data_IF_154515449182
#
_entry.id   IF_154515449182
#
_cell.length_a   1.000
_cell.length_b   1.000
_cell.length_c   1.000
_cell.angle_alpha   90.00
_cell.angle_beta   90.00
_cell.angle_gamma   90.00
#
_symmetry.space_group_name_H-M   'P 1'
#
loop_
_entity.id
_entity.type
_entity.pdbx_description
1 polymer ?
#
# COMPACT_ATOMS: atom_id res chain seq x y z
N UNK A 1 11.95 8.23 -28.41
CA UNK A 1 12.12 6.92 -27.77
C UNK A 1 13.15 7.56 -27.32
N UNK A 2 13.23 7.78 -26.06
CA UNK A 2 14.39 8.21 -25.24
C UNK A 2 15.17 6.55 -24.78
N UNK A 3 16.38 6.25 -25.63
CA UNK A 3 16.94 5.02 -24.78
C UNK A 3 17.92 5.18 -23.99
N UNK A 4 17.32 5.51 -22.52
CA UNK A 4 18.44 5.05 -21.64
C UNK A 4 18.58 3.53 -21.31
N UNK A 5 20.13 3.41 -21.50
CA UNK A 5 20.58 1.91 -21.42
C UNK A 5 21.64 1.59 -20.13
N UNK A 6 20.11 1.79 -19.09
CA UNK A 6 20.36 1.04 -17.93
C UNK A 6 19.73 -0.14 -18.15
N UNK A 7 20.55 -1.13 -18.37
CA UNK A 7 20.18 -2.75 -18.07
C UNK A 7 20.24 -3.20 -16.53
N UNK A 8 20.94 -2.73 -15.68
CA UNK A 8 21.32 -3.16 -14.42
C UNK A 8 20.91 -2.69 -13.03
N UNK A 9 20.23 -3.20 -12.35
CA UNK A 9 19.66 -2.64 -11.23
C UNK A 9 20.91 -1.70 -9.95
N UNK A 10 22.61 -2.01 -10.76
CA UNK A 10 23.34 -1.69 -9.74
C UNK A 10 23.49 -0.41 -10.43
N UNK A 11 23.06 -0.25 -11.72
CA UNK A 11 23.92 1.36 -12.24
C UNK A 11 22.92 2.34 -12.39
N UNK A 12 21.23 2.09 -11.63
CA UNK A 12 20.33 2.57 -11.04
C UNK A 12 20.75 2.61 -9.71
N UNK A 13 20.88 2.21 -9.12
CA UNK A 13 21.78 2.18 -7.68
C UNK A 13 22.59 3.32 -7.57
N UNK A 14 23.53 3.42 -8.42
CA UNK A 14 24.68 4.32 -8.14
C UNK A 14 23.91 5.54 -8.95
N UNK A 15 23.18 5.57 -9.66
CA UNK A 15 22.81 7.15 -10.27
C UNK A 15 21.93 7.76 -9.55
N UNK A 16 20.85 6.94 -8.49
CA UNK A 16 20.17 7.34 -7.74
C UNK A 16 21.29 8.21 -6.63
N UNK A 17 21.81 7.57 -6.04
CA UNK A 17 22.69 8.09 -5.11
C UNK A 17 23.67 9.20 -5.83
N UNK A 18 23.99 9.51 -6.71
CA UNK A 18 24.45 10.51 -7.05
C UNK A 18 23.49 11.78 -7.36
N UNK A 19 22.06 11.59 -7.00
CA UNK A 19 21.15 12.47 -6.80
C UNK A 19 20.58 12.48 -5.14
N UNK A 20 21.40 11.63 -4.46
CA UNK A 20 21.19 12.02 -3.17
C UNK A 20 19.80 11.00 -2.74
N UNK A 21 19.44 10.17 -3.60
CA UNK A 21 18.76 9.31 -3.10
C UNK A 21 19.43 7.93 -2.74
N UNK A 22 19.80 7.30 -1.51
CA UNK A 22 20.57 6.40 -1.02
C UNK A 22 19.57 5.21 -0.84
N UNK A 23 19.66 4.25 -1.56
CA UNK A 23 18.76 3.54 -1.31
C UNK A 23 19.47 1.74 -1.26
N UNK A 24 18.80 0.48 -0.89
CA UNK A 24 20.20 -0.43 -0.43
C UNK A 24 19.79 -1.06 -1.86
N UNK A 25 20.53 -1.87 -2.65
CA UNK A 25 20.70 -3.01 -3.78
C UNK A 25 19.43 -3.47 -3.96
N UNK A 26 18.57 -4.13 -2.62
CA UNK A 26 17.51 -4.86 -2.77
C UNK A 26 16.36 -4.09 -2.89
N UNK A 27 16.74 -2.87 -2.74
CA UNK A 27 14.96 -1.96 -2.92
C UNK A 27 14.89 -1.44 -4.22
N UNK A 28 16.37 -1.16 -4.92
CA UNK A 28 16.44 -0.97 -6.34
C UNK A 28 15.94 -2.08 -6.91
N UNK A 29 16.02 -2.99 -6.91
CA UNK A 29 16.03 -4.39 -7.04
C UNK A 29 14.68 -4.45 -7.30
N UNK A 30 13.89 -4.67 -6.33
CA UNK A 30 12.47 -4.77 -5.88
C UNK A 30 11.48 -3.75 -6.84
N UNK A 31 11.88 -2.35 -7.03
CA UNK A 31 11.57 -1.79 -7.20
C UNK A 31 11.48 -1.66 -9.22
N UNK A 32 12.67 -2.03 -9.38
CA UNK A 32 12.36 -2.56 -11.06
C UNK A 32 11.81 -4.05 -11.13
N UNK A 33 11.68 -4.69 -10.11
CA UNK A 33 11.51 -5.99 -10.79
C UNK A 33 9.99 -6.38 -10.27
N UNK A 34 9.40 -5.49 -9.39
CA UNK A 34 7.97 -5.86 -8.82
C UNK A 34 7.32 -3.91 -8.83
N UNK A 35 5.80 -4.19 -8.93
CA UNK A 35 4.92 -3.37 -8.43
C UNK A 35 4.89 -2.66 -7.27
N UNK A 36 5.80 -0.99 -6.91
CA UNK A 36 5.80 -1.16 -5.84
C UNK A 36 4.34 -0.09 -5.24
N UNK A 37 4.04 -0.97 -3.81
CA UNK A 37 2.96 -0.24 -3.67
C UNK A 37 3.10 1.28 -2.87
N UNK A 38 3.89 1.62 -2.59
CA UNK A 38 4.33 3.35 -2.01
C UNK A 38 5.69 3.43 -2.64
N UNK A 39 6.00 5.02 -3.13
CA UNK A 39 6.76 5.04 -4.17
C UNK A 39 6.73 6.57 -3.35
N UNK A 40 8.26 7.17 -3.09
CA UNK A 40 8.87 8.52 -2.50
C UNK A 40 8.89 9.52 -4.22
N UNK A 41 8.22 10.25 -4.01
CA UNK A 41 8.18 11.66 -4.75
C UNK A 41 9.65 11.72 -5.30
N UNK A 42 10.73 12.18 -4.77
CA UNK A 42 11.68 12.18 -4.74
C UNK A 42 12.94 11.53 -5.72
N UNK A 43 12.26 9.81 -5.04
CA UNK A 43 12.76 8.71 -6.01
C UNK A 43 12.17 8.88 -7.52
N UNK A 44 10.87 8.92 -7.78
CA UNK A 44 10.23 9.45 -9.22
C UNK A 44 10.81 10.37 -10.02
N UNK A 45 10.92 11.80 -9.53
CA UNK A 45 11.86 12.69 -10.13
C UNK A 45 13.29 12.14 -10.42
N UNK A 46 13.60 11.60 -9.64
CA UNK A 46 15.35 11.23 -9.74
C UNK A 46 15.31 9.80 -10.73
N UNK A 47 14.36 9.53 -10.93
CA UNK A 47 14.23 8.16 -12.26
C UNK A 47 13.90 8.39 -13.48
N UNK A 48 12.94 9.66 -13.19
CA UNK A 48 12.49 10.24 -14.51
C UNK A 48 14.07 11.01 -15.20
N UNK A 49 14.62 11.67 -14.32
CA UNK A 49 16.19 12.57 -14.85
C UNK A 49 16.95 11.43 -15.79
N UNK A 50 16.93 10.26 -14.53
CA UNK A 50 17.86 9.20 -15.26
C UNK A 50 17.58 8.40 -16.32
N UNK A 51 16.35 8.28 -16.34
CA UNK A 51 15.81 7.63 -17.52
C UNK A 51 15.25 8.32 -18.98
N UNK A 52 15.55 10.12 -18.78
CA UNK A 52 14.86 11.25 -19.91
C UNK A 52 13.50 11.22 -20.09
N UNK A 53 12.88 10.48 -18.98
CA UNK A 53 11.12 10.17 -19.16
C UNK A 53 10.58 10.88 -18.62
N UNK A 54 9.40 11.25 -19.23
CA UNK A 54 8.72 11.44 -18.35
C UNK A 54 7.84 11.00 -17.26
N UNK A 55 6.77 11.52 -16.44
CA UNK A 55 5.45 10.85 -15.42
C UNK A 55 5.22 9.81 -16.27
N UNK A 56 3.95 10.45 -17.34
CA UNK A 56 3.25 9.58 -17.87
C UNK A 56 3.92 8.30 -18.64
N UNK A 57 5.28 7.98 -18.54
CA UNK A 57 6.41 7.08 -19.23
C UNK A 57 5.95 6.70 -18.01
N UNK A 58 6.12 6.43 -16.77
CA UNK A 58 6.15 5.75 -15.56
C UNK A 58 5.20 4.87 -14.83
N UNK A 59 4.08 6.31 -14.53
CA UNK A 59 2.94 5.90 -13.66
C UNK A 59 1.71 6.07 -14.58
N UNK A 60 0.87 5.32 -14.17
CA UNK A 60 -0.68 5.83 -14.64
C UNK A 60 -1.55 5.74 -13.70
N UNK A 61 -2.12 7.10 -13.62
CA UNK A 61 -3.52 7.01 -12.50
C UNK A 61 -4.74 5.89 -13.08
N UNK A 62 -4.86 4.82 -12.05
CA UNK A 62 -5.78 4.12 -12.08
C UNK A 62 -7.11 4.62 -11.82
N UNK A 63 -8.34 4.49 -11.91
CA UNK A 63 -9.36 4.19 -10.87
C UNK A 63 -9.24 3.89 -9.55
N UNK A 64 -9.39 4.75 -8.50
CA UNK A 64 -8.90 3.79 -7.08
C UNK A 64 -10.29 3.36 -7.47
N UNK A 65 -9.87 1.72 -6.94
CA UNK A 65 -11.45 1.10 -6.58
C UNK A 65 -11.58 1.81 -4.59
N UNK A 66 -12.59 2.62 -4.62
CA UNK A 66 -13.29 2.78 -3.76
C UNK A 66 -13.47 1.68 -2.61
N UNK A 67 -12.35 1.44 -1.71
CA UNK A 67 -12.17 0.23 -0.89
C UNK A 67 -13.94 0.40 -0.53
N UNK A 68 -14.96 -1.39 -0.67
CA UNK A 68 -16.01 -1.31 -0.40
C UNK A 68 -15.92 -0.77 1.40
N UNK A 69 -16.41 0.15 1.39
CA UNK A 69 -16.32 -0.07 3.42
C UNK A 69 -17.81 -0.76 3.69
N UNK A 70 -16.95 -1.77 3.79
CA UNK A 70 -17.85 -2.67 4.45
C UNK A 70 -18.24 -2.39 5.88
N UNK A 71 -18.89 -1.45 5.97
CA UNK A 71 -19.88 -1.35 7.04
C UNK A 71 -21.07 -2.21 7.19
N UNK A 72 -20.57 -3.16 8.23
CA UNK A 72 -21.30 -5.00 8.67
C UNK A 72 -22.93 -4.77 8.65
N UNK A 73 -23.26 -4.13 8.08
CA UNK A 73 -24.63 -3.45 7.71
C UNK A 73 -25.37 -3.94 5.90
N UNK A 74 -24.45 -5.03 5.65
CA UNK A 74 -24.75 -6.10 4.33
C UNK A 74 -25.58 -7.26 5.25
N UNK A 75 -26.54 -6.78 6.36
CA UNK A 75 -27.33 -8.25 6.88
C UNK A 75 -28.72 -7.69 6.14
N UNK A 76 -29.24 -8.32 5.23
CA UNK A 76 -30.73 -7.95 5.01
C UNK A 76 -31.20 -6.98 5.56
N UNK A 77 -31.97 -5.87 5.13
CA UNK A 77 -32.50 -4.43 5.91
C UNK A 77 -33.64 -4.51 6.88
N UNK A 78 -34.40 -5.79 6.65
CA UNK A 78 -35.39 -6.29 7.75
C UNK A 78 -34.99 -6.67 8.94
N UNK A 79 -33.47 -7.07 9.42
CA UNK A 79 -33.28 -7.59 10.61
C UNK A 79 -32.47 -6.35 11.35
N UNK A 80 -32.71 -6.06 12.66
CA UNK A 80 -32.09 -5.58 13.42
C UNK A 80 -31.08 -5.87 14.07
N UNK A 81 -29.66 -5.89 13.41
CA UNK A 81 -28.76 -6.28 14.01
C UNK A 81 -28.36 -6.08 15.55
N UNK A 82 -27.95 -7.28 15.82
CA UNK A 82 -28.28 -7.72 17.42
C UNK A 82 -27.78 -6.48 18.45
N UNK A 83 -26.87 -5.80 17.61
CA UNK A 83 -25.80 -4.48 18.28
C UNK A 83 -27.08 -3.09 18.41
N UNK A 84 -27.98 -3.21 17.75
CA UNK A 84 -29.12 -2.23 18.38
C UNK A 84 -30.75 -2.95 18.91
N UNK A 85 -30.94 -4.46 18.68
CA UNK A 85 -31.78 -4.95 20.01
C UNK A 85 -31.27 -4.99 20.95
N UNK A 86 -29.48 -4.94 21.41
CA UNK A 86 -28.73 -4.86 22.64
C UNK A 86 -29.23 -3.39 23.27
N UNK A 87 -29.10 -2.29 22.84
CA UNK A 87 -29.43 -1.29 22.65
C UNK A 87 -30.50 -0.30 23.03
N UNK A 88 -31.54 -0.89 22.41
CA UNK A 88 -32.92 -0.95 22.45
C UNK A 88 -33.66 -1.67 23.74
N UNK A 89 -32.67 -2.69 24.30
CA UNK A 89 -33.16 -3.29 25.57
C UNK A 89 -32.16 -2.77 26.46
N UNK A 90 -31.81 -1.49 26.47
CA UNK A 90 -30.76 -1.19 27.56
C UNK A 90 -29.70 -2.09 28.10
N UNK A 91 -29.64 -3.29 27.28
CA UNK A 91 -28.43 -3.96 27.74
C UNK A 91 -26.86 -3.64 27.06
N UNK A 92 -25.80 -3.48 27.86
CA UNK A 92 -24.54 -3.18 27.88
C UNK A 92 -24.16 -4.75 27.60
N UNK A 93 -23.02 -4.87 26.98
CA UNK A 93 -22.35 -6.49 26.55
C UNK A 93 -21.55 -5.60 27.48
N UNK A 94 -21.02 -7.13 28.14
CA UNK A 94 -19.91 -7.21 29.54
C UNK A 94 -18.46 -7.25 28.34
N UNK A 95 -17.77 -6.47 29.21
CA UNK A 95 -16.16 -7.43 28.45
C UNK A 95 -16.19 -8.61 28.74
N UNK A 96 -15.17 -9.33 27.64
CA UNK A 96 -15.01 -10.31 27.89
C UNK A 96 -13.69 -10.43 28.74
N UNK A 97 -13.70 -11.62 29.51
CA UNK A 97 -12.61 -12.23 30.43
C UNK A 97 -11.74 -13.37 29.37
N UNK A 98 -10.73 -12.64 29.19
CA UNK A 98 -9.64 -13.94 28.77
C UNK A 98 -9.42 -15.02 29.56
N UNK A 99 -9.89 -16.22 29.54
CA UNK A 99 -9.10 -17.53 30.95
C UNK A 99 -8.29 -18.06 30.16
N UNK A 100 -6.75 -17.89 30.60
CA UNK A 100 -5.07 -18.59 30.10
C UNK A 100 -5.92 -20.06 29.62
N UNK A 101 -5.09 -20.33 28.81
CA UNK A 101 -4.76 -21.66 28.14
C UNK A 101 -3.99 -22.44 29.33
N UNK A 102 -4.77 -23.67 29.29
CA UNK A 102 -4.51 -24.59 31.00
C UNK A 102 -2.89 -24.91 30.29
N UNK A 103 -1.60 -24.78 31.40
CA UNK A 103 -0.36 -25.21 30.76
C UNK A 103 -1.12 -26.88 30.26
N UNK A 104 0.02 -27.16 29.06
CA UNK A 104 0.27 -28.67 28.60
C UNK A 104 1.30 -29.48 29.35
#
# INVERSE_FOLDING_TARGET
>A
MNSARLFKAADIQRALKSRDVDMSYSQVYRLVTEKPDRLNLHVLVALMDILKCSADDLIRPVAANTPSVRTGTALNADVPGGSSALRASGARPKRAQILPDAPT
#
